data_IF_592655149844
#
_entry.id   IF_592655149844
#
_cell.length_a   1.000
_cell.length_b   1.000
_cell.length_c   1.000
_cell.angle_alpha   90.00
_cell.angle_beta   90.00
_cell.angle_gamma   90.00
#
_symmetry.space_group_name_H-M   'P 1'
#
loop_
_entity.id
_entity.type
_entity.pdbx_description
1 polymer ?
#
# COMPACT_ATOMS: atom_id res chain seq x y z
N UNK A 1 3.92 2.48 39.27
CA UNK A 1 4.21 4.14 39.56
C UNK A 1 5.74 3.73 39.43
N UNK A 2 5.97 5.08 38.41
CA UNK A 2 6.00 6.54 38.53
C UNK A 2 5.25 6.89 37.49
N UNK A 3 4.67 8.20 37.86
CA UNK A 3 3.89 9.27 37.24
C UNK A 3 4.34 10.38 36.40
N UNK A 4 4.12 10.98 35.16
CA UNK A 4 3.98 12.30 34.78
C UNK A 4 5.56 13.47 34.84
N UNK A 5 5.38 14.05 34.01
CA UNK A 5 4.37 14.91 32.93
C UNK A 5 5.14 15.07 31.84
N UNK A 6 4.21 14.88 30.94
CA UNK A 6 4.35 15.35 29.38
C UNK A 6 3.85 16.49 29.12
N UNK A 7 4.65 17.58 28.15
CA UNK A 7 3.30 18.63 27.57
C UNK A 7 3.37 19.29 26.27
N UNK A 8 2.00 18.64 25.42
CA UNK A 8 1.96 18.55 24.54
C UNK A 8 1.78 20.04 23.76
N UNK A 9 2.61 20.38 22.51
CA UNK A 9 1.62 21.76 21.74
C UNK A 9 0.70 20.96 20.53
N UNK A 10 -0.36 20.96 20.15
CA UNK A 10 -1.00 20.62 19.65
C UNK A 10 -1.71 21.88 18.59
N UNK A 11 -1.41 21.64 16.93
CA UNK A 11 -1.82 22.82 16.26
C UNK A 11 -2.77 22.01 15.84
N UNK A 12 -4.10 22.55 16.59
CA UNK A 12 -5.78 22.25 15.39
C UNK A 12 -6.11 22.67 14.43
N UNK A 13 -5.84 21.81 12.82
CA UNK A 13 -6.23 22.42 12.21
C UNK A 13 -7.58 21.56 11.60
N UNK A 14 -9.11 22.68 11.56
CA UNK A 14 -10.27 21.65 11.58
C UNK A 14 -10.41 21.53 9.77
N UNK A 15 -11.05 20.37 9.50
CA UNK A 15 -11.84 20.21 8.05
C UNK A 15 -12.78 20.58 8.34
N UNK A 16 -12.73 21.65 7.81
CA UNK A 16 -14.37 22.30 7.37
C UNK A 16 -15.02 21.25 6.19
N UNK A 17 -16.52 20.88 6.67
CA UNK A 17 -17.06 20.12 5.25
C UNK A 17 -17.35 21.24 4.15
N UNK A 18 -16.72 20.61 2.78
CA UNK A 18 -17.43 21.13 1.71
C UNK A 18 -18.95 20.98 1.79
N UNK A 19 -19.23 22.52 1.72
CA UNK A 19 -20.81 22.59 1.07
C UNK A 19 -20.40 22.56 -0.26
N UNK A 20 -21.18 21.73 -1.13
CA UNK A 20 -21.96 22.05 -2.50
C UNK A 20 -22.70 22.95 -2.76
N UNK A 21 -21.91 24.09 -2.82
CA UNK A 21 -22.89 24.78 -3.81
C UNK A 21 -22.28 24.73 -5.15
N UNK A 22 -23.47 24.26 -5.80
CA UNK A 22 -22.85 24.33 -7.45
C UNK A 22 -22.51 25.92 -7.99
N UNK A 23 -21.70 26.70 -7.62
CA UNK A 23 -21.23 28.04 -8.14
C UNK A 23 -19.69 27.90 -9.27
N UNK A 24 -19.67 27.81 -10.54
CA UNK A 24 -18.78 27.39 -11.02
C UNK A 24 -17.34 28.63 -10.45
N UNK A 25 -16.50 27.98 -9.76
CA UNK A 25 -15.37 28.38 -9.38
C UNK A 25 -14.72 29.43 -10.60
N UNK A 26 -14.73 30.46 -10.40
CA UNK A 26 -14.43 31.03 -11.45
C UNK A 26 -12.69 31.55 -10.95
N UNK A 27 -11.54 30.43 -11.34
CA UNK A 27 -10.16 30.56 -11.39
C UNK A 27 -10.14 31.90 -12.11
N UNK A 28 -9.11 32.93 -10.77
CA UNK A 28 -8.60 34.53 -11.45
C UNK A 28 -7.26 33.76 -12.39
N UNK A 29 -7.18 34.55 -13.56
CA UNK A 29 -6.07 34.34 -14.54
C UNK A 29 -5.16 34.88 -13.54
N UNK A 30 -3.87 33.79 -13.82
CA UNK A 30 -2.70 34.40 -13.58
C UNK A 30 -2.49 35.95 -13.95
N UNK A 31 -1.24 36.48 -13.41
CA UNK A 31 -1.15 37.77 -13.89
C UNK A 31 -0.22 37.73 -15.32
N UNK A 32 -0.42 39.23 -15.27
CA UNK A 32 -0.17 39.64 -16.75
C UNK A 32 1.54 38.89 -17.23
N UNK A 33 2.21 38.99 -16.07
CA UNK A 33 3.83 38.68 -16.08
C UNK A 33 4.42 37.12 -15.72
N UNK A 34 3.69 36.20 -15.28
CA UNK A 34 3.84 34.97 -14.80
C UNK A 34 4.58 34.10 -15.92
N UNK A 35 6.07 33.46 -15.90
CA UNK A 35 6.60 32.99 -17.09
C UNK A 35 6.15 32.00 -16.50
N UNK A 36 5.01 31.16 -16.47
CA UNK A 36 4.64 29.73 -15.97
C UNK A 36 5.40 28.49 -16.81
N UNK A 37 6.18 27.56 -16.42
CA UNK A 37 7.01 27.04 -17.23
C UNK A 37 6.43 26.01 -18.32
N UNK A 38 6.49 25.66 -18.78
CA UNK A 38 5.63 24.45 -20.34
C UNK A 38 5.54 23.25 -19.69
N UNK A 39 4.54 23.21 -19.33
CA UNK A 39 4.06 21.62 -18.93
C UNK A 39 3.78 20.85 -19.65
N UNK A 40 4.70 19.59 -20.11
CA UNK A 40 4.51 18.78 -20.94
C UNK A 40 3.57 17.83 -20.24
N UNK A 41 2.74 17.60 -20.96
CA UNK A 41 2.35 15.96 -20.03
C UNK A 41 2.79 14.53 -20.36
N UNK A 42 2.71 14.38 -19.04
CA UNK A 42 3.24 12.97 -18.74
C UNK A 42 3.76 12.20 -19.25
N UNK A 43 2.31 11.79 -20.02
CA UNK A 43 2.32 10.65 -21.75
C UNK A 43 1.70 11.73 -22.66
N UNK A 44 2.65 11.03 -23.11
CA UNK A 44 1.96 11.65 -24.69
C UNK A 44 0.76 11.13 -25.54
N UNK A 45 0.19 11.75 -26.49
CA UNK A 45 -0.96 11.10 -27.06
C UNK A 45 -0.79 9.76 -27.79
N UNK A 46 0.53 9.29 -28.43
CA UNK A 46 1.45 8.75 -29.06
C UNK A 46 1.51 7.39 -27.91
N UNK A 47 1.89 7.68 -26.43
CA UNK A 47 1.56 6.55 -25.23
C UNK A 47 0.43 6.20 -24.98
N UNK A 48 -0.28 7.30 -25.33
CA UNK A 48 -1.77 7.22 -24.37
C UNK A 48 -2.68 5.88 -25.97
N UNK A 49 -2.37 6.29 -26.55
CA UNK A 49 -3.04 5.56 -28.11
C UNK A 49 -2.63 4.43 -28.19
N UNK A 50 -1.01 3.91 -27.19
CA UNK A 50 -0.27 2.58 -27.96
C UNK A 50 -0.62 1.65 -26.43
N UNK A 51 -1.55 2.82 -25.58
CA UNK A 51 -2.11 2.04 -23.88
C UNK A 51 -3.81 1.13 -24.44
N UNK A 52 -4.29 1.86 -25.09
CA UNK A 52 -5.59 1.74 -25.59
C UNK A 52 -5.92 0.31 -26.35
N UNK A 53 -6.39 -0.94 -25.53
CA UNK A 53 -6.33 -1.96 -26.60
C UNK A 53 -6.90 -1.64 -27.34
N UNK A 54 -6.61 -1.78 -29.04
CA UNK A 54 -7.65 -1.96 -30.07
C UNK A 54 -8.92 -3.02 -30.17
N UNK A 55 -9.91 -2.45 -30.17
CA UNK A 55 -11.36 -3.42 -30.11
C UNK A 55 -11.84 -3.51 -31.40
N UNK A 56 -10.90 -4.53 -32.24
CA UNK A 56 -11.24 -4.92 -33.29
C UNK A 56 -13.28 -5.44 -33.27
N UNK A 57 -14.18 -5.30 -34.36
CA UNK A 57 -15.30 -5.47 -34.10
C UNK A 57 -14.93 -6.99 -34.52
N UNK A 58 -14.23 -7.42 -34.83
CA UNK A 58 -14.28 -8.79 -35.59
C UNK A 58 -13.96 -9.77 -34.24
N UNK A 59 -13.34 -9.34 -33.21
CA UNK A 59 -12.84 -10.18 -31.71
C UNK A 59 -14.39 -10.44 -31.17
N UNK A 60 -15.38 -10.01 -31.22
CA UNK A 60 -16.53 -9.98 -30.70
C UNK A 60 -17.88 -9.62 -31.68
N UNK A 61 -18.45 -11.44 -31.59
CA UNK A 61 -19.28 -11.25 -33.40
C UNK A 61 -20.51 -10.90 -32.73
N UNK A 62 -20.84 -10.22 -31.29
CA UNK A 62 -21.93 -10.40 -30.67
C UNK A 62 -22.07 -8.27 -31.11
N UNK A 63 -21.39 -8.32 -31.07
CA UNK A 63 -20.38 -6.62 -31.20
C UNK A 63 -21.73 -5.72 -33.16
N UNK A 64 -21.52 -7.48 -33.44
CA UNK A 64 -21.58 -7.82 -34.96
C UNK A 64 -22.90 -8.17 -35.45
N UNK A 65 -24.10 -8.19 -34.62
CA UNK A 65 -24.92 -8.82 -34.59
C UNK A 65 -26.24 -7.80 -34.79
N UNK A 66 -27.46 -7.95 -35.38
CA UNK A 66 -28.51 -6.92 -35.83
C UNK A 66 -29.08 -7.09 -34.52
N UNK A 67 -28.79 -6.03 -33.88
CA UNK A 67 -29.50 -5.24 -32.34
C UNK A 67 -31.20 -5.64 -32.80
N UNK A 68 -31.50 -6.61 -31.60
CA UNK A 68 -33.06 -6.51 -31.50
C UNK A 68 -33.91 -5.28 -31.78
N UNK A 69 -35.34 -5.38 -32.51
CA UNK A 69 -35.80 -4.73 -32.94
C UNK A 69 -37.08 -4.12 -31.73
N UNK A 70 -37.57 -3.06 -31.23
CA UNK A 70 -37.76 -2.21 -30.08
C UNK A 70 -38.95 -3.50 -30.16
N UNK A 71 -39.95 -3.52 -31.09
CA UNK A 71 -41.09 -4.40 -31.02
C UNK A 71 -41.00 -6.01 -30.80
N UNK A 72 -39.56 -6.47 -30.75
CA UNK A 72 -39.51 -7.81 -30.56
C UNK A 72 -38.87 -7.68 -29.17
N UNK A 73 -38.48 -6.49 -28.37
CA UNK A 73 -38.15 -6.86 -27.42
C UNK A 73 -39.32 -6.92 -26.06
N UNK A 74 -40.00 -5.70 -26.60
CA UNK A 74 -41.45 -5.34 -26.00
C UNK A 74 -41.84 -6.69 -25.85
N UNK A 75 -41.99 -7.73 -26.72
CA UNK A 75 -42.86 -9.16 -26.82
C UNK A 75 -42.30 -9.72 -26.17
N UNK A 76 -40.76 -9.61 -25.33
CA UNK A 76 -40.12 -10.92 -24.60
C UNK A 76 -40.63 -9.84 -23.47
N UNK A 77 -40.47 -9.20 -23.15
CA UNK A 77 -40.72 -8.46 -21.56
C UNK A 77 -42.13 -8.62 -21.43
N UNK A 78 -43.42 -8.18 -22.37
CA UNK A 78 -44.88 -9.04 -22.41
C UNK A 78 -44.77 -10.64 -21.80
N UNK A 79 -44.00 -11.16 -22.39
CA UNK A 79 -44.10 -12.85 -22.07
C UNK A 79 -43.51 -12.91 -20.80
N UNK A 80 -42.54 -12.36 -20.46
CA UNK A 80 -41.98 -12.35 -19.07
C UNK A 80 -43.00 -11.59 -17.92
N UNK A 81 -43.48 -10.80 -18.27
CA UNK A 81 -44.63 -9.79 -17.26
C UNK A 81 -45.93 -11.25 -17.13
N UNK A 82 -46.32 -11.57 -18.25
CA UNK A 82 -47.52 -12.44 -18.23
C UNK A 82 -46.96 -13.91 -17.53
N UNK A 83 -45.86 -14.26 -17.19
CA UNK A 83 -45.56 -15.37 -16.11
C UNK A 83 -45.60 -15.37 -14.79
N UNK A 84 -45.65 -13.93 -14.29
CA UNK A 84 -46.23 -13.36 -12.95
C UNK A 84 -47.50 -13.50 -13.11
N UNK A 85 -48.17 -14.58 -12.61
CA UNK A 85 -49.81 -14.33 -11.88
C UNK A 85 -50.03 -13.00 -11.15
N UNK A 86 -50.91 -12.04 -12.52
CA UNK A 86 -51.79 -11.38 -11.49
C UNK A 86 -52.88 -10.80 -11.94
N UNK A 87 -53.96 -11.47 -11.60
CA UNK A 87 -55.21 -10.99 -12.23
C UNK A 87 -55.55 -9.09 -12.34
N UNK A 88 -55.84 -9.44 -13.89
CA UNK A 88 -56.43 -7.77 -14.55
C UNK A 88 -57.71 -8.03 -13.99
N UNK A 89 -58.24 -6.30 -12.81
CA UNK A 89 -59.66 -5.92 -13.34
C UNK A 89 -59.72 -5.47 -14.76
N UNK A 90 -61.39 -5.87 -15.09
CA UNK A 90 -62.10 -5.18 -16.46
C UNK A 90 -61.87 -3.61 -16.44
N UNK A 91 -61.58 -3.25 -17.37
CA UNK A 91 -61.77 -2.12 -18.05
C UNK A 91 -62.58 -1.52 -18.17
N UNK A 92 -62.65 -0.38 -17.50
CA UNK A 92 -64.24 0.59 -18.04
C UNK A 92 -63.93 1.93 -19.46
N UNK A 93 -65.28 1.85 -20.20
CA UNK A 93 -65.32 2.18 -21.71
C UNK A 93 -65.03 3.68 -21.68
N UNK A 94 -65.04 4.53 -20.57
CA UNK A 94 -64.59 5.91 -20.32
C UNK A 94 -63.69 6.70 -20.71
N UNK A 95 -63.13 5.83 -20.82
CA UNK A 95 -61.84 6.18 -21.40
C UNK A 95 -60.81 6.22 -22.81
N UNK A 96 -61.89 5.02 -23.73
CA UNK A 96 -61.44 5.15 -25.09
C UNK A 96 -62.35 6.02 -25.71
N UNK A 97 -61.62 6.67 -26.07
CA UNK A 97 -62.06 7.97 -26.95
C UNK A 97 -63.12 7.57 -28.05
N UNK A 98 -62.81 5.97 -28.50
CA UNK A 98 -62.64 5.41 -29.59
C UNK A 98 -62.59 5.26 -31.22
N UNK A 99 -61.62 6.49 -30.81
CA UNK A 99 -60.62 6.06 -32.15
C UNK A 99 -59.94 4.69 -32.60
N UNK A 100 -60.50 4.58 -33.30
CA UNK A 100 -59.18 3.44 -33.92
C UNK A 100 -58.02 3.29 -34.79
N UNK A 101 -57.61 4.24 -35.11
CA UNK A 101 -56.07 4.57 -35.65
C UNK A 101 -55.64 5.43 -35.26
N UNK A 102 -54.93 5.20 -34.05
CA UNK A 102 -53.30 5.70 -33.19
C UNK A 102 -52.83 4.91 -33.89
N UNK A 103 -51.28 5.17 -33.99
CA UNK A 103 -49.89 4.63 -34.19
C UNK A 103 -49.13 3.87 -33.01
N UNK A 104 -49.92 4.51 -31.61
CA UNK A 104 -49.47 4.02 -30.37
C UNK A 104 -50.40 3.78 -29.67
N UNK A 105 -51.19 3.04 -29.25
CA UNK A 105 -52.18 2.59 -27.99
C UNK A 105 -51.87 3.39 -26.49
N UNK A 106 -53.15 3.85 -26.17
CA UNK A 106 -53.28 4.85 -24.66
C UNK A 106 -52.66 3.76 -23.60
N UNK A 107 -52.20 4.31 -23.13
CA UNK A 107 -50.99 4.13 -21.81
C UNK A 107 -52.34 3.46 -20.93
N UNK A 108 -52.47 2.25 -20.23
CA UNK A 108 -52.89 1.95 -19.67
C UNK A 108 -52.70 2.17 -17.96
N UNK A 109 -53.58 2.80 -17.52
CA UNK A 109 -53.99 3.59 -16.15
C UNK A 109 -53.47 2.52 -15.49
N UNK A 110 -52.88 1.94 -14.64
CA UNK A 110 -52.11 0.88 -13.64
C UNK A 110 -52.77 1.27 -12.63
N UNK A 111 -52.65 2.30 -11.74
CA UNK A 111 -52.86 2.85 -10.49
C UNK A 111 -55.13 3.06 -10.59
N UNK A 112 -55.07 2.72 -9.38
CA UNK A 112 -56.62 2.33 -8.97
C UNK A 112 -56.60 3.59 -8.44
N UNK A 113 -55.77 4.53 -7.72
CA UNK A 113 -56.30 5.86 -6.80
C UNK A 113 -56.42 7.13 -8.24
N UNK A 114 -55.55 7.24 -9.22
CA UNK A 114 -55.99 8.14 -10.31
C UNK A 114 -57.14 8.08 -11.47
N UNK A 115 -58.48 7.07 -10.78
CA UNK A 115 -59.54 7.02 -11.16
C UNK A 115 -60.57 7.34 -10.42
N UNK A 116 -60.04 7.70 -9.21
CA UNK A 116 -60.97 8.13 -8.09
C UNK A 116 -61.62 9.50 -8.29
N UNK A 117 -62.87 10.11 -8.29
CA UNK A 117 -63.14 11.30 -8.74
C UNK A 117 -62.37 12.25 -7.58
N UNK A 118 -61.93 13.44 -8.50
CA UNK A 118 -61.23 14.75 -7.62
C UNK A 118 -62.18 15.07 -6.68
N UNK A 119 -61.50 15.13 -4.91
CA UNK A 119 -62.48 15.64 -3.83
C UNK A 119 -62.95 17.28 -4.63
N UNK A 120 -64.07 17.89 -4.27
CA UNK A 120 -65.02 19.27 -4.25
C UNK A 120 -63.58 19.75 -3.28
N UNK A 121 -63.24 20.89 -4.53
CA UNK A 121 -62.33 22.66 -4.11
C UNK A 121 -62.80 22.70 -3.18
N UNK A 122 -63.70 22.55 -2.38
CA UNK A 122 -64.13 23.40 -0.95
C UNK A 122 -63.78 22.74 -0.04
N UNK A 123 -63.15 21.14 -0.11
CA UNK A 123 -62.57 20.51 0.97
C UNK A 123 -61.34 20.83 0.74
N UNK A 124 -60.82 21.55 -0.04
CA UNK A 124 -59.24 21.95 -0.12
C UNK A 124 -58.57 22.58 0.81
N UNK A 125 -58.93 22.68 2.26
CA UNK A 125 -57.86 23.29 3.18
C UNK A 125 -56.87 23.74 2.89
N UNK A 126 -56.64 24.60 2.32
CA UNK A 126 -54.95 25.30 1.99
C UNK A 126 -54.07 25.03 3.55
N UNK A 127 -53.86 24.34 3.93
CA UNK A 127 -52.65 24.47 4.95
C UNK A 127 -51.32 24.98 4.04
N UNK A 128 -51.46 26.24 4.43
CA UNK A 128 -49.37 26.66 3.58
C UNK A 128 -48.74 25.42 3.91
N UNK A 129 -48.01 24.74 2.99
CA UNK A 129 -46.84 23.74 3.61
C UNK A 129 -45.73 24.65 4.67
N UNK A 130 -45.94 24.49 5.71
CA UNK A 130 -44.83 24.95 6.46
C UNK A 130 -43.48 24.33 5.83
N UNK A 131 -42.96 24.57 4.93
CA UNK A 131 -41.70 23.97 4.79
C UNK A 131 -41.19 24.06 6.32
N UNK A 132 -41.06 23.15 7.06
CA UNK A 132 -39.77 22.83 8.19
C UNK A 132 -39.03 23.96 7.69
N UNK A 133 -38.41 24.85 8.46
CA UNK A 133 -37.02 25.81 8.08
C UNK A 133 -36.51 24.96 8.61
N UNK A 134 -35.23 25.29 7.47
CA UNK A 134 -34.31 24.29 7.31
C UNK A 134 -33.77 24.41 8.79
N UNK A 135 -33.77 23.20 9.36
CA UNK A 135 -33.29 23.75 11.28
C UNK A 135 -31.79 23.83 10.87
N UNK A 136 -31.55 25.28 11.32
CA UNK A 136 -30.20 25.80 11.34
C UNK A 136 -29.31 24.70 11.11
N UNK A 137 -28.59 25.15 10.36
CA UNK A 137 -28.00 23.59 9.65
C UNK A 137 -26.73 23.34 11.18
N UNK A 138 -27.59 22.30 12.11
CA UNK A 138 -27.10 21.63 13.18
C UNK A 138 -25.62 20.97 12.71
N UNK A 139 -24.36 21.67 12.17
CA UNK A 139 -23.08 21.86 12.35
C UNK A 139 -22.47 20.87 13.38
N UNK A 140 -23.55 20.77 14.61
CA UNK A 140 -23.12 19.45 15.06
C UNK A 140 -23.05 18.04 14.32
N UNK A 141 -22.09 18.03 14.18
CA UNK A 141 -20.83 16.64 13.30
C UNK A 141 -21.49 15.64 14.30
N UNK A 142 -22.12 14.56 14.17
CA UNK A 142 -22.93 13.79 15.51
C UNK A 142 -21.89 12.75 15.59
N UNK A 143 -21.19 12.89 16.33
CA UNK A 143 -19.74 12.01 17.00
C UNK A 143 -20.05 10.64 17.25
N UNK A 144 -19.89 9.76 16.46
CA UNK A 144 -20.83 8.60 16.70
C UNK A 144 -19.61 8.00 17.63
N UNK A 145 -20.02 7.16 19.03
CA UNK A 145 -19.09 6.95 19.92
C UNK A 145 -19.19 5.48 19.61
N UNK A 146 -18.18 4.55 19.45
CA UNK A 146 -18.37 2.95 19.47
C UNK A 146 -16.96 2.59 20.42
N UNK A 147 -17.41 1.38 20.53
CA UNK A 147 -16.29 -0.10 21.10
C UNK A 147 -16.22 -1.02 19.99
N UNK A 148 -14.68 -1.31 20.28
CA UNK A 148 -14.56 -2.47 19.18
C UNK A 148 -14.28 -3.52 19.93
N UNK A 149 -15.34 -4.48 19.84
CA UNK A 149 -15.05 -5.84 20.05
C UNK A 149 -14.76 -7.19 19.27
N UNK A 150 -13.55 -8.03 19.60
CA UNK A 150 -13.22 -9.07 18.83
C UNK A 150 -13.19 -10.38 19.56
N UNK A 151 -13.99 -11.49 18.95
CA UNK A 151 -14.14 -12.56 19.49
C UNK A 151 -13.48 -13.67 18.14
N UNK A 152 -13.45 -14.80 18.92
CA UNK A 152 -12.87 -16.03 18.48
C UNK A 152 -11.28 -16.18 18.14
N UNK A 153 -10.31 -14.67 18.51
CA UNK A 153 -9.39 -15.03 18.26
C UNK A 153 -8.50 -15.72 19.32
N UNK A 154 -9.08 -15.95 20.47
CA UNK A 154 -8.38 -16.99 21.45
C UNK A 154 -7.35 -17.49 21.32
N UNK A 155 -7.80 -18.65 20.54
CA UNK A 155 -7.11 -20.21 20.18
C UNK A 155 -5.97 -19.81 19.29
N UNK A 156 -6.20 -19.00 18.21
CA UNK A 156 -5.05 -18.55 17.45
C UNK A 156 -4.12 -18.10 18.02
N UNK A 157 -4.18 -17.04 19.49
CA UNK A 157 -3.34 -15.94 20.31
C UNK A 157 -3.06 -17.15 21.01
N UNK A 158 -3.53 -17.89 21.28
CA UNK A 158 -2.39 -19.22 22.23
C UNK A 158 -1.58 -19.83 21.58
N UNK A 159 -1.95 -20.16 19.84
CA UNK A 159 -1.12 -20.69 19.70
C UNK A 159 -0.04 -20.66 18.66
N UNK A 160 -0.07 -19.17 18.90
CA UNK A 160 1.14 -18.28 18.08
C UNK A 160 2.00 -17.34 19.16
N UNK A 161 3.12 -17.35 18.84
CA UNK A 161 3.97 -16.83 20.08
C UNK A 161 3.61 -15.19 20.32
N UNK A 162 3.65 -14.97 18.57
CA UNK A 162 3.27 -13.42 18.43
C UNK A 162 1.90 -12.97 18.83
N UNK A 163 1.93 -11.90 19.93
CA UNK A 163 0.10 -11.67 20.45
C UNK A 163 -0.26 -11.18 19.66
N UNK A 164 -1.05 -11.55 18.77
CA UNK A 164 -2.36 -11.60 18.12
C UNK A 164 -3.19 -9.98 18.49
N UNK A 165 -3.59 -10.26 19.06
CA UNK A 165 -4.33 -9.22 19.85
C UNK A 165 -3.42 -8.08 19.93
N UNK A 166 -2.50 -7.63 20.16
CA UNK A 166 -1.46 -7.14 20.65
C UNK A 166 -0.74 -6.41 18.92
N UNK A 167 -0.57 -7.56 18.08
CA UNK A 167 -0.69 -6.93 16.68
C UNK A 167 -1.59 -5.79 15.91
N UNK A 168 -2.63 -6.51 15.97
CA UNK A 168 -3.97 -5.91 15.52
C UNK A 168 -4.14 -4.59 15.85
N UNK A 169 -4.12 -4.77 17.49
CA UNK A 169 -4.37 -3.17 18.12
C UNK A 169 -2.82 -2.41 17.70
N UNK A 170 -2.00 -2.55 17.40
CA UNK A 170 -1.02 -1.37 16.38
C UNK A 170 -1.69 -1.08 15.48
N UNK A 171 -2.45 -1.89 14.81
CA UNK A 171 -2.38 -1.24 13.11
C UNK A 171 -3.70 -0.92 13.12
N UNK A 172 -4.97 -1.35 13.78
CA UNK A 172 -6.31 -1.08 13.78
C UNK A 172 -6.70 0.46 13.90
N UNK A 173 -7.34 0.51 12.79
CA UNK A 173 -7.86 1.80 11.87
C UNK A 173 -8.92 2.07 12.71
N UNK A 174 -9.89 1.19 13.70
CA UNK A 174 -10.96 1.55 15.04
C UNK A 174 -10.28 1.94 16.31
N UNK A 175 -8.99 1.23 16.60
CA UNK A 175 -8.15 1.77 17.81
C UNK A 175 -7.70 3.20 17.16
N UNK A 176 -7.38 3.90 16.25
CA UNK A 176 -6.75 5.02 15.80
C UNK A 176 -7.50 6.16 16.41
N UNK A 177 -8.93 5.63 15.80
CA UNK A 177 -10.16 6.41 15.90
C UNK A 177 -10.86 6.68 17.37
N UNK A 178 -10.29 6.37 18.58
CA UNK A 178 -10.31 6.62 19.69
C UNK A 178 -11.60 6.24 20.15
N UNK A 179 -12.14 5.10 19.41
CA UNK A 179 -14.03 5.17 19.96
C UNK A 179 -14.72 6.26 19.38
N UNK A 180 -14.50 7.21 18.54
CA UNK A 180 -15.21 8.29 18.07
C UNK A 180 -14.92 8.01 16.54
N UNK A 181 -16.27 8.78 16.14
CA UNK A 181 -16.47 8.57 14.27
C UNK A 181 -17.12 10.10 13.98
N UNK A 182 -17.31 10.51 13.04
CA UNK A 182 -17.85 11.47 12.43
C UNK A 182 -18.76 10.96 11.85
N UNK A 183 -19.02 9.78 11.81
CA UNK A 183 -21.16 8.92 11.23
C UNK A 183 -20.57 7.66 11.46
N UNK A 184 -21.90 6.53 11.01
CA UNK A 184 -21.66 5.37 11.10
C UNK A 184 -21.18 4.91 10.00
N UNK A 185 -20.96 5.64 8.69
CA UNK A 185 -20.42 4.72 7.86
C UNK A 185 -18.84 4.94 7.89
N UNK A 186 -18.29 5.98 8.23
CA UNK A 186 -16.45 5.79 8.93
C UNK A 186 -16.15 5.07 9.47
N UNK A 187 -17.07 4.10 10.73
CA UNK A 187 -16.70 3.21 11.39
C UNK A 187 -17.36 1.75 10.44
N UNK A 188 -17.96 1.82 9.76
CA UNK A 188 -18.23 0.85 9.13
C UNK A 188 -16.52 0.90 8.03
N UNK A 189 -16.43 1.57 7.52
CA UNK A 189 -15.07 1.64 7.10
C UNK A 189 -13.95 1.29 7.46
N UNK A 190 -13.66 1.86 8.59
CA UNK A 190 -12.95 1.17 9.67
C UNK A 190 -12.59 -0.04 10.09
N UNK A 191 -14.24 -0.50 10.36
CA UNK A 191 -14.17 -2.15 10.24
C UNK A 191 -14.00 -2.84 9.51
N UNK A 192 -14.16 -2.45 8.01
CA UNK A 192 -13.34 -3.47 6.93
C UNK A 192 -12.34 -3.25 6.86
N UNK A 193 -12.15 -2.16 6.72
CA UNK A 193 -10.29 -1.86 6.89
C UNK A 193 -9.71 -3.02 7.99
N UNK A 194 -10.20 -2.96 9.28
CA UNK A 194 -9.65 -3.66 10.47
C UNK A 194 -9.89 -5.28 9.83
N UNK A 195 -11.15 -5.97 8.96
CA UNK A 195 -11.14 -7.25 8.72
C UNK A 195 -10.20 -7.67 8.19
N UNK A 196 -10.13 -6.58 6.93
CA UNK A 196 -8.58 -7.49 5.85
C UNK A 196 -6.93 -7.28 6.70
N UNK A 197 -7.21 -6.27 7.20
CA UNK A 197 -6.05 -6.83 8.84
C UNK A 197 -6.20 -7.57 9.59
N UNK A 198 -7.19 -8.16 10.25
CA UNK A 198 -7.48 -9.67 10.64
C UNK A 198 -6.76 -10.03 9.71
N UNK A 199 -7.32 -10.68 8.48
CA UNK A 199 -7.05 -11.74 7.47
C UNK A 199 -5.36 -11.94 7.55
N UNK A 200 -4.94 -10.50 7.20
CA UNK A 200 -3.55 -10.59 6.98
C UNK A 200 -2.61 -10.95 7.46
N UNK A 201 -2.86 -10.46 9.50
CA UNK A 201 -2.19 -10.78 10.44
C UNK A 201 -2.25 -12.20 10.51
N UNK A 202 -3.77 -12.61 10.68
CA UNK A 202 -3.64 -14.49 10.62
C UNK A 202 -2.91 -15.52 9.94
N UNK A 203 -3.35 -14.74 8.70
CA UNK A 203 -2.77 -15.64 6.92
C UNK A 203 -1.18 -15.49 7.02
N UNK A 204 -0.32 -14.34 7.87
CA UNK A 204 1.31 -14.05 8.28
C UNK A 204 1.23 -15.20 9.19
N UNK A 205 0.47 -15.65 10.04
CA UNK A 205 1.26 -16.82 10.80
C UNK A 205 0.61 -18.21 11.01
N UNK A 206 0.55 -18.01 9.36
CA UNK A 206 -0.18 -19.40 9.07
C UNK A 206 -1.71 -19.78 8.89
N UNK A 207 -2.41 -19.30 9.24
CA UNK A 207 -3.66 -19.46 9.17
C UNK A 207 -4.58 -18.61 7.96
N UNK A 208 -4.12 -19.68 7.07
CA UNK A 208 -5.04 -19.18 5.93
C UNK A 208 -6.63 -19.15 5.61
N UNK A 209 -6.91 -20.13 6.11
CA UNK A 209 -8.34 -20.19 6.20
C UNK A 209 -9.39 -19.91 7.40
N UNK A 210 -8.77 -18.36 7.53
CA UNK A 210 -9.11 -17.58 8.69
C UNK A 210 -10.61 -17.13 8.03
N UNK A 211 -11.85 -17.01 8.75
CA UNK A 211 -12.87 -16.27 8.22
C UNK A 211 -13.43 -15.22 9.24
N UNK A 212 -13.19 -14.01 8.74
CA UNK A 212 -13.51 -13.30 9.41
C UNK A 212 -14.69 -12.25 9.54
N UNK A 213 -15.71 -12.04 10.29
CA UNK A 213 -17.17 -11.49 10.06
C UNK A 213 -16.64 -9.92 10.58
N UNK A 214 -17.99 -9.03 10.20
CA UNK A 214 -18.04 -8.11 10.60
C UNK A 214 -19.35 -7.37 11.21
N UNK A 215 -19.79 -7.14 12.14
CA UNK A 215 -21.29 -6.24 12.53
C UNK A 215 -20.94 -5.62 13.21
N UNK A 216 -21.89 -4.41 12.75
CA UNK A 216 -22.03 -3.21 13.58
C UNK A 216 -23.41 -3.43 14.68
N UNK A 217 -23.32 -3.66 16.09
CA UNK A 217 -24.59 -3.71 17.38
C UNK A 217 -24.77 -2.14 17.16
N UNK A 218 -25.91 -1.57 16.95
CA UNK A 218 -26.28 -0.36 17.31
C UNK A 218 -26.39 -0.46 18.37
N UNK A 219 -26.88 0.59 19.31
CA UNK A 219 -26.62 1.27 20.92
C UNK A 219 -28.01 0.49 21.64
N UNK A 220 -28.51 0.10 22.43
CA UNK A 220 -29.95 -0.36 23.02
C UNK A 220 -29.90 0.75 24.10
N UNK A 221 -30.71 1.88 23.77
CA UNK A 221 -30.89 2.62 24.82
C UNK A 221 -31.28 3.62 24.27
N UNK A 222 -32.10 5.42 25.23
CA UNK A 222 -32.30 6.24 24.59
C UNK A 222 -31.13 7.73 25.20
N UNK A 223 -30.78 8.43 24.73
CA UNK A 223 -30.84 9.51 25.24
C UNK A 223 -28.67 9.56 26.25
N UNK A 224 -28.33 10.16 27.38
CA UNK A 224 -27.01 10.31 27.27
C UNK A 224 -26.25 9.14 28.20
N UNK A 225 -27.71 7.96 28.07
CA UNK A 225 -27.10 6.45 28.92
C UNK A 225 -27.47 5.29 27.75
N UNK A 226 -27.14 5.99 26.58
CA UNK A 226 -26.95 4.77 25.47
C UNK A 226 -25.26 4.29 25.69
N UNK A 227 -25.19 2.98 25.33
CA UNK A 227 -23.76 2.41 25.20
C UNK A 227 -23.36 3.08 24.56
N UNK A 228 -22.31 2.93 23.74
CA UNK A 228 -21.37 3.32 22.28
C UNK A 228 -21.68 2.11 21.50
N UNK A 229 -21.82 2.27 20.23
CA UNK A 229 -22.10 1.43 19.38
C UNK A 229 -21.15 0.67 19.38
N UNK A 230 -21.28 -1.02 19.27
CA UNK A 230 -20.22 -1.98 19.02
C UNK A 230 -20.24 -2.39 17.45
N UNK A 231 -18.77 -2.00 17.50
CA UNK A 231 -17.87 -2.53 16.02
C UNK A 231 -17.51 -3.90 16.31
N UNK A 232 -17.45 -5.11 16.20
CA UNK A 232 -17.95 -6.02 16.68
C UNK A 232 -16.99 -6.81 15.04
N UNK A 233 -15.77 -7.70 15.39
CA UNK A 233 -15.19 -8.26 14.83
C UNK A 233 -15.07 -9.84 14.93
N UNK A 234 -15.83 -10.78 14.73
CA UNK A 234 -16.19 -12.34 14.47
C UNK A 234 -15.13 -12.95 13.93
N UNK A 235 -14.02 -13.65 14.66
CA UNK A 235 -13.05 -14.30 13.94
C UNK A 235 -13.18 -15.89 14.40
N UNK A 236 -13.47 -16.33 13.00
CA UNK A 236 -12.70 -17.74 12.95
C UNK A 236 -11.40 -18.25 12.42
N UNK A 237 -10.54 -18.93 13.29
CA UNK A 237 -9.31 -18.81 12.67
C UNK A 237 -8.95 -20.23 11.83
N UNK A 238 -9.42 -21.15 11.29
CA UNK A 238 -9.28 -22.23 10.45
C UNK A 238 -8.24 -23.13 11.58
N UNK A 239 -7.80 -23.68 10.22
CA UNK A 239 -6.45 -24.70 10.88
C UNK A 239 -5.15 -24.02 10.28
N UNK A 240 -4.46 -24.08 11.73
CA UNK A 240 -3.21 -23.20 10.75
C UNK A 240 -2.05 -24.16 10.22
N UNK A 241 -1.52 -23.87 8.88
CA UNK A 241 -0.65 -24.48 8.31
C UNK A 241 0.62 -24.82 8.43
N UNK A 242 1.07 -25.78 7.93
CA UNK A 242 2.57 -26.29 8.15
C UNK A 242 3.47 -26.25 6.84
N UNK A 243 4.79 -26.54 6.88
CA UNK A 243 5.47 -26.22 6.04
C UNK A 243 5.80 -27.92 5.37
N UNK A 244 5.37 -28.37 4.32
CA UNK A 244 5.22 -29.43 3.63
C UNK A 244 6.68 -30.12 2.97
N UNK A 245 6.43 -30.33 1.70
CA UNK A 245 8.10 -30.09 1.29
C UNK A 245 8.66 -28.53 0.70
N UNK A 246 9.42 -28.96 0.62
CA UNK A 246 10.34 -27.53 0.39
C UNK A 246 11.01 -27.87 -0.85
N UNK A 247 11.32 -27.85 -1.59
CA UNK A 247 11.80 -27.24 -3.14
C UNK A 247 12.40 -25.93 -3.25
N UNK A 248 13.66 -26.16 -3.45
CA UNK A 248 14.81 -25.22 -4.26
C UNK A 248 14.81 -25.55 -5.58
N UNK A 249 14.49 -24.17 -6.37
CA UNK A 249 14.91 -24.31 -7.95
C UNK A 249 16.08 -24.05 -8.36
N UNK A 250 17.28 -24.35 -8.14
CA UNK A 250 18.49 -23.51 -8.83
C UNK A 250 19.54 -24.26 -9.08
N UNK A 251 20.39 -23.69 -9.86
CA UNK A 251 21.40 -24.23 -10.15
C UNK A 251 22.16 -24.62 -9.36
N UNK A 252 23.89 -25.18 -9.47
CA UNK A 252 24.36 -25.99 -8.27
C UNK A 252 25.29 -25.03 -7.55
N UNK A 253 25.60 -24.80 -6.34
CA UNK A 253 26.73 -23.79 -6.01
C UNK A 253 27.82 -24.58 -5.26
N UNK A 254 28.69 -23.98 -5.53
CA UNK A 254 30.19 -23.65 -4.66
C UNK A 254 30.09 -23.35 -3.29
N UNK A 255 30.03 -23.68 -1.76
CA UNK A 255 30.05 -25.13 -1.55
C UNK A 255 28.34 -25.64 -2.19
N UNK A 256 28.33 -26.80 -2.35
CA UNK A 256 27.58 -27.97 -2.68
C UNK A 256 26.41 -27.44 -1.36
N UNK A 257 25.25 -26.99 -1.27
CA UNK A 257 23.98 -27.09 -0.03
C UNK A 257 24.06 -26.34 0.01
N UNK A 258 24.55 -24.78 -0.35
CA UNK A 258 25.11 -23.31 0.40
C UNK A 258 23.44 -22.86 0.80
N UNK A 259 22.43 -23.19 -0.58
CA UNK A 259 21.31 -22.24 -0.17
C UNK A 259 20.52 -22.71 0.20
N UNK A 260 20.30 -24.41 0.64
CA UNK A 260 20.07 -25.19 1.91
C UNK A 260 20.48 -24.81 2.94
N UNK A 261 21.32 -24.92 3.32
CA UNK A 261 21.92 -24.59 5.05
C UNK A 261 21.77 -23.29 5.16
N UNK A 262 21.57 -22.37 4.02
CA UNK A 262 21.06 -20.73 4.70
C UNK A 262 19.69 -20.72 4.41
N UNK A 263 18.85 -21.61 3.57
CA UNK A 263 17.13 -21.61 4.14
C UNK A 263 17.62 -22.14 5.27
N UNK A 264 17.20 -21.74 6.30
CA UNK A 264 16.65 -22.04 7.21
C UNK A 264 15.24 -22.67 7.82
N UNK A 265 14.27 -23.59 6.72
CA UNK A 265 13.02 -23.67 6.93
C UNK A 265 13.30 -25.34 7.34
N UNK A 266 11.88 -25.52 8.46
CA UNK A 266 12.06 -27.48 7.86
C UNK A 266 10.69 -27.91 7.74
N UNK A 267 10.66 -29.18 7.00
CA UNK A 267 9.17 -29.82 6.99
C UNK A 267 8.64 -29.89 8.38
N UNK A 268 7.34 -29.59 8.61
CA UNK A 268 6.38 -29.62 10.07
C UNK A 268 6.05 -28.34 10.60
N UNK A 269 7.51 -27.19 10.13
CA UNK A 269 7.34 -26.37 11.28
C UNK A 269 5.36 -25.29 10.53
N UNK A 270 5.58 -24.49 11.29
CA UNK A 270 4.25 -23.66 11.10
C UNK A 270 4.59 -22.88 9.88
N UNK A 271 3.90 -22.21 9.38
CA UNK A 271 3.75 -20.79 7.66
C UNK A 271 3.75 -20.01 8.43
N UNK A 272 5.02 -18.94 8.97
CA UNK A 272 5.03 -18.01 9.44
C UNK A 272 5.70 -17.13 8.76
N UNK A 273 5.28 -16.12 7.56
CA UNK A 273 5.43 -15.10 6.84
C UNK A 273 6.92 -14.65 7.07
N UNK A 274 7.11 -14.02 8.44
CA UNK A 274 8.13 -13.21 9.12
C UNK A 274 9.48 -14.53 8.81
N UNK A 275 9.66 -15.71 9.67
CA UNK A 275 10.40 -16.80 9.37
C UNK A 275 10.47 -17.14 8.06
N UNK A 276 9.87 -16.94 6.84
CA UNK A 276 9.91 -17.39 5.66
C UNK A 276 10.92 -16.55 5.14
N UNK A 277 10.13 -15.33 5.17
CA UNK A 277 11.27 -14.09 4.82
C UNK A 277 12.47 -13.67 4.99
N UNK A 278 12.81 -14.31 6.23
CA UNK A 278 14.01 -14.44 6.84
C UNK A 278 15.03 -15.16 6.42
N UNK A 279 14.19 -16.24 6.39
CA UNK A 279 15.29 -17.44 5.70
C UNK A 279 15.52 -17.20 4.33
N UNK A 280 14.99 -16.80 3.57
CA UNK A 280 15.05 -15.96 2.05
C UNK A 280 15.83 -15.13 1.97
N UNK A 281 16.04 -14.16 3.02
CA UNK A 281 17.01 -12.95 3.09
C UNK A 281 18.02 -14.02 3.18
N UNK A 282 18.62 -14.80 4.17
CA UNK A 282 19.89 -15.21 4.37
C UNK A 282 20.40 -16.11 3.28
N UNK A 283 19.48 -16.40 1.87
CA UNK A 283 19.53 -16.97 0.93
C UNK A 283 20.61 -15.78 0.04
N UNK A 284 19.52 -14.61 0.24
CA UNK A 284 19.82 -13.58 -0.63
C UNK A 284 21.22 -12.63 -0.22
N UNK A 285 21.72 -13.45 0.90
CA UNK A 285 23.06 -12.38 1.66
C UNK A 285 24.44 -13.34 1.48
N UNK A 286 23.95 -14.65 1.67
CA UNK A 286 24.94 -15.57 1.63
C UNK A 286 25.15 -15.77 0.23
N UNK A 287 24.37 -16.04 -0.96
CA UNK A 287 25.39 -15.92 -2.21
C UNK A 287 25.87 -15.43 -2.58
N UNK A 288 26.02 -14.38 -2.57
CA UNK A 288 26.80 -12.91 -2.52
C UNK A 288 28.03 -12.74 -1.61
N UNK A 289 28.10 -13.24 -0.62
CA UNK A 289 29.26 -13.65 0.53
C UNK A 289 29.94 -14.57 -0.07
N UNK A 290 29.56 -15.56 -0.84
CA UNK A 290 30.43 -16.84 -1.23
C UNK A 290 30.96 -16.56 -2.60
N UNK A 291 30.43 -15.71 -3.12
CA UNK A 291 31.13 -15.46 -5.06
C UNK A 291 29.74 -15.34 -5.67
N UNK A 292 28.64 -14.89 -5.44
CA UNK A 292 27.92 -14.78 -6.70
C UNK A 292 26.95 -13.70 -6.83
N UNK A 293 27.58 -12.61 -7.30
CA UNK A 293 27.36 -11.28 -6.96
C UNK A 293 26.26 -11.12 -7.75
N UNK A 294 25.46 -11.69 -9.02
CA UNK A 294 23.98 -11.79 -9.09
C UNK A 294 23.44 -12.28 -8.99
N UNK A 295 23.56 -13.04 -7.90
CA UNK A 295 22.30 -14.24 -7.51
C UNK A 295 21.06 -13.60 -7.46
N UNK A 296 20.03 -13.93 -7.84
CA UNK A 296 18.53 -13.40 -7.98
C UNK A 296 18.04 -14.30 -7.02
N UNK A 297 17.06 -14.25 -5.78
CA UNK A 297 16.30 -15.13 -5.26
C UNK A 297 14.51 -14.44 -5.54
N UNK A 298 14.06 -15.91 -6.42
CA UNK A 298 12.99 -15.16 -7.24
C UNK A 298 11.81 -15.59 -5.93
N UNK A 299 10.71 -15.56 -7.28
CA UNK A 299 9.52 -15.55 -5.95
C UNK A 299 8.80 -16.92 -5.70
N UNK A 300 8.87 -16.85 -4.31
CA UNK A 300 8.10 -18.35 -3.20
C UNK A 300 6.53 -18.54 -4.32
N UNK A 301 6.40 -19.89 -4.02
CA UNK A 301 4.74 -20.90 -4.16
C UNK A 301 4.93 -21.32 -3.07
N UNK A 302 3.98 -21.13 -2.71
CA UNK A 302 3.44 -22.49 -1.41
C UNK A 302 1.83 -23.07 -2.09
N UNK A 303 1.88 -24.12 -2.31
CA UNK A 303 0.41 -25.03 -2.43
C UNK A 303 0.01 -25.33 -1.14
N UNK A 304 -1.46 -24.73 -1.08
CA UNK A 304 -1.96 -25.37 0.41
C UNK A 304 -2.72 -26.23 0.00
N UNK A 305 -2.39 -27.37 0.77
CA UNK A 305 -3.44 -28.97 0.70
C UNK A 305 -4.33 -28.49 2.14
N UNK A 306 -5.64 -28.02 1.94
CA UNK A 306 -6.50 -28.32 2.88
C UNK A 306 -6.89 -29.17 3.70
N UNK A 307 -7.31 -30.59 3.20
CA UNK A 307 -7.20 -31.63 3.43
C UNK A 307 -6.40 -32.38 4.98
N UNK A 308 -4.82 -32.23 4.82
CA UNK A 308 -3.57 -32.40 5.30
C UNK A 308 -3.05 -31.22 5.98
N UNK A 309 -3.64 -29.91 5.80
CA UNK A 309 -2.79 -28.90 6.61
C UNK A 309 -1.78 -28.42 6.42
N UNK A 310 -0.93 -29.12 4.93
CA UNK A 310 0.15 -28.58 4.55
C UNK A 310 0.90 -27.73 3.70
N UNK A 311 1.63 -27.23 3.28
CA UNK A 311 1.88 -26.26 2.37
C UNK A 311 3.18 -26.71 1.49
N UNK A 312 3.37 -26.75 0.39
CA UNK A 312 4.50 -27.45 -0.54
C UNK A 312 5.36 -25.97 -1.10
N UNK A 313 6.00 -25.99 -0.21
CA UNK A 313 6.84 -24.38 -1.14
C UNK A 313 7.78 -24.52 -1.86
N UNK A 314 8.16 -23.78 -2.61
CA UNK A 314 8.84 -24.08 -3.67
C UNK A 314 9.30 -22.38 -4.13
N UNK A 315 11.14 -22.27 -3.73
CA UNK A 315 11.69 -20.99 -4.44
C UNK A 315 12.49 -21.27 -5.59
N UNK A 316 12.27 -20.68 -6.88
CA UNK A 316 13.04 -20.28 -7.89
C UNK A 316 14.08 -19.63 -6.76
N UNK A 317 15.92 -19.97 -7.08
CA UNK A 317 17.23 -19.09 -7.52
C UNK A 317 17.77 -18.92 -8.27
N UNK A 318 18.03 -17.87 -9.46
CA UNK A 318 19.07 -17.50 -10.18
C UNK A 318 20.18 -17.72 -9.45
N UNK A 319 21.41 -18.43 -9.77
CA UNK A 319 22.11 -18.23 -8.66
C UNK A 319 23.30 -17.16 -9.83
N UNK A 320 23.42 -17.46 -11.14
CA UNK A 320 24.10 -16.80 -11.87
C UNK A 320 26.20 -17.42 -11.41
N UNK A 321 26.68 -16.69 -12.67
CA UNK A 321 27.69 -17.53 -12.78
C UNK A 321 28.74 -16.87 -11.03
N UNK A 322 29.65 -18.29 -10.53
CA UNK A 322 30.73 -17.67 -9.32
C UNK A 322 31.28 -16.79 -9.69
N UNK A 323 31.87 -15.75 -8.93
CA UNK A 323 33.09 -14.60 -9.64
C UNK A 323 33.90 -13.79 -9.24
N UNK A 324 34.76 -13.65 -9.11
CA UNK A 324 36.17 -12.53 -8.78
C UNK A 324 36.52 -11.61 -8.81
N UNK A 325 36.84 -10.71 -8.32
CA UNK A 325 37.42 -9.23 -8.14
C UNK A 325 38.53 -9.16 -9.14
N UNK A 326 38.40 -7.93 -9.86
CA UNK A 326 38.70 -7.46 -11.26
C UNK A 326 39.87 -6.29 -11.17
N UNK A 327 39.26 -5.51 -10.95
CA UNK A 327 39.63 -4.45 -10.79
C UNK A 327 38.25 -3.04 -10.21
N UNK A 328 39.00 -1.55 -10.73
CA UNK A 328 37.97 -0.53 -10.13
C UNK A 328 37.31 0.32 -11.18
N UNK A 329 36.61 0.68 -11.66
CA UNK A 329 36.04 1.93 -12.49
C UNK A 329 35.63 2.81 -11.76
N UNK A 330 35.63 4.15 -12.40
CA UNK A 330 35.04 5.04 -11.30
C UNK A 330 34.25 5.78 -12.33
N UNK A 331 32.85 6.82 -12.06
CA UNK A 331 31.93 7.64 -12.75
C UNK A 331 31.84 8.55 -11.89
N UNK A 332 31.53 9.94 -12.54
CA UNK A 332 30.92 11.11 -11.87
C UNK A 332 31.94 12.47 -11.44
N UNK A 333 31.64 13.24 -10.74
CA UNK A 333 32.70 13.81 -9.84
C UNK A 333 32.69 13.32 -9.14
N UNK A 334 34.16 12.87 -9.02
CA UNK A 334 35.22 12.38 -8.83
C UNK A 334 36.04 13.04 -7.28
N UNK A 335 36.07 12.24 -5.71
CA UNK A 335 36.62 13.11 -5.34
C UNK A 335 38.22 12.21 -5.22
N UNK A 336 37.88 10.56 -5.62
CA UNK A 336 39.09 9.68 -6.00
C UNK A 336 39.22 9.08 -6.98
N UNK A 337 40.21 9.09 -7.62
CA UNK A 337 40.51 7.87 -9.10
C UNK A 337 40.75 6.28 -8.62
N UNK A 338 40.56 5.61 -9.11
CA UNK A 338 40.33 4.05 -8.99
C UNK A 338 41.84 3.64 -8.66
N UNK A 339 42.73 4.56 -7.91
CA UNK A 339 44.09 4.14 -8.05
C UNK A 339 43.84 4.37 -6.31
N UNK A 340 43.30 5.47 -5.60
CA UNK A 340 42.99 5.39 -4.47
C UNK A 340 42.23 4.88 -4.27
N UNK A 341 40.93 4.39 -4.53
CA UNK A 341 40.32 3.52 -4.85
C UNK A 341 40.63 2.00 -4.48
N UNK A 342 41.44 1.31 -5.08
CA UNK A 342 41.92 0.17 -4.55
C UNK A 342 42.77 0.31 -3.42
N UNK A 343 43.81 1.59 -2.92
CA UNK A 343 44.24 1.57 -1.89
C UNK A 343 43.47 1.84 -0.56
N UNK A 344 42.37 2.31 -0.75
CA UNK A 344 40.92 1.87 0.33
C UNK A 344 40.29 0.45 0.27
N UNK A 345 40.43 -0.21 -0.56
CA UNK A 345 39.90 -2.04 -0.57
C UNK A 345 40.45 -2.14 -0.20
N UNK A 346 39.70 -3.11 0.93
CA UNK A 346 40.11 -4.60 1.83
C UNK A 346 40.35 -5.70 0.72
N UNK A 347 40.37 -6.10 -0.90
CA UNK A 347 40.41 -6.93 -1.10
C UNK A 347 41.38 -6.63 -2.61
N UNK A 348 41.79 -7.63 -3.16
CA UNK A 348 42.94 -7.78 -4.26
C UNK A 348 42.39 -8.25 -5.49
N UNK A 349 42.33 -7.80 -6.66
CA UNK A 349 42.18 -8.86 -7.82
C UNK A 349 42.69 -10.14 -7.97
N UNK A 350 41.96 -10.84 -8.15
CA UNK A 350 41.81 -12.46 -8.25
C UNK A 350 41.01 -13.15 -7.25
N UNK A 351 40.66 -12.73 -6.20
CA UNK A 351 40.42 -12.48 -4.79
C UNK A 351 38.69 -13.05 -5.15
N UNK A 352 38.34 -14.31 -4.60
CA UNK A 352 36.55 -14.36 -5.07
C UNK A 352 35.76 -13.78 -4.42
N UNK A 353 35.04 -13.25 -5.17
CA UNK A 353 33.72 -12.08 -5.11
C UNK A 353 33.17 -12.43 -3.50
N UNK A 354 32.82 -11.07 -2.56
CA UNK A 354 32.13 -11.28 -1.55
C UNK A 354 31.67 -9.66 -1.02
N UNK A 355 30.56 -9.55 -1.38
CA UNK A 355 29.55 -8.37 -0.49
C UNK A 355 29.90 -7.56 0.36
N UNK A 356 30.26 -8.30 1.08
CA UNK A 356 30.59 -7.78 2.80
C UNK A 356 32.08 -6.66 2.42
N UNK A 357 32.72 -7.33 1.60
CA UNK A 357 34.03 -6.39 1.40
C UNK A 357 33.54 -5.22 0.52
N UNK A 358 32.93 -5.31 -0.91
CA UNK A 358 32.09 -4.10 -1.76
C UNK A 358 31.49 -3.48 -0.55
N UNK A 359 30.42 -3.70 0.83
CA UNK A 359 30.15 -2.91 1.71
C UNK A 359 30.89 -1.79 2.38
N UNK A 360 32.36 -2.71 2.98
CA UNK A 360 33.42 -2.04 3.67
C UNK A 360 34.28 -0.95 2.94
N UNK A 361 34.33 -1.49 1.44
CA UNK A 361 34.46 -0.11 0.41
C UNK A 361 33.67 1.38 0.44
N UNK A 362 32.21 0.97 0.16
CA UNK A 362 31.83 1.43 0.26
C UNK A 362 31.72 2.46 1.89
N UNK A 363 31.76 1.60 2.90
CA UNK A 363 31.96 2.86 4.56
C UNK A 363 33.47 3.25 4.57
N UNK A 364 34.73 2.53 4.24
CA UNK A 364 35.61 3.34 4.22
C UNK A 364 35.48 4.64 3.50
N UNK A 365 34.29 4.61 1.94
CA UNK A 365 34.61 5.80 0.93
C UNK A 365 33.62 7.21 1.84
N UNK A 366 32.62 6.63 2.27
CA UNK A 366 31.74 7.48 3.47
C UNK A 366 32.18 7.94 4.80
N UNK A 367 33.38 6.84 5.26
CA UNK A 367 34.28 7.57 6.27
C UNK A 367 35.11 8.67 6.04
N UNK A 368 35.71 8.85 4.64
CA UNK A 368 36.27 9.70 4.46
C UNK A 368 35.96 11.15 4.47
N UNK A 369 34.33 11.41 3.91
CA UNK A 369 33.36 12.62 4.16
C UNK A 369 34.07 13.54 3.11
N UNK A 370 34.25 13.02 2.05
CA UNK A 370 34.72 13.75 0.90
C UNK A 370 33.71 13.25 -0.13
N UNK A 371 32.45 12.54 -0.38
CA UNK A 371 31.42 11.98 -1.07
C UNK A 371 30.09 12.82 -0.19
N UNK A 372 29.23 13.38 -1.26
CA UNK A 372 28.01 13.92 -0.96
C UNK A 372 27.10 12.24 -1.33
N UNK A 373 27.57 11.41 -2.16
CA UNK A 373 26.61 10.72 -2.49
C UNK A 373 27.79 9.16 -3.08
N UNK A 374 27.84 7.96 -2.83
CA UNK A 374 28.62 7.03 -3.45
C UNK A 374 27.92 5.60 -3.21
N UNK A 375 27.81 4.86 -4.32
CA UNK A 375 27.66 3.88 -4.93
C UNK A 375 28.49 3.08 -5.15
N UNK A 376 28.37 1.11 -5.16
CA UNK A 376 29.39 0.56 -5.23
C UNK A 376 28.72 -0.82 -5.51
N UNK A 377 28.98 -0.82 -6.81
CA UNK A 377 28.12 -2.67 -7.55
C UNK A 377 29.20 -2.91 -8.53
N UNK A 378 28.94 -4.38 -8.37
CA UNK A 378 29.51 -5.27 -9.13
C UNK A 378 29.60 -5.44 -10.56
N UNK A 379 30.31 -5.20 -11.73
CA UNK A 379 29.72 -5.22 -12.68
C UNK A 379 30.26 -6.29 -13.35
N UNK A 380 29.62 -7.09 -14.38
CA UNK A 380 29.90 -8.61 -15.12
C UNK A 380 30.94 -7.55 -16.27
N UNK A 381 32.11 -8.28 -16.48
CA UNK A 381 33.60 -8.35 -17.29
C UNK A 381 32.78 -8.81 -18.80
N UNK A 382 32.42 -10.07 -18.55
CA UNK A 382 32.08 -11.30 -19.98
C UNK A 382 33.33 -11.74 -19.94
N UNK A 383 34.53 -11.51 -18.83
CA UNK A 383 36.17 -12.39 -18.66
C UNK A 383 35.77 -13.54 -18.06
N UNK A 384 35.97 -14.71 -18.54
CA UNK A 384 36.14 -15.61 -17.25
C UNK A 384 37.94 -15.91 -17.47
N UNK A 385 37.71 -16.52 -15.65
CA UNK A 385 39.26 -17.11 -15.23
C UNK A 385 38.96 -18.55 -15.56
N UNK A 386 40.56 -18.54 -15.29
CA UNK A 386 40.88 -19.74 -15.52
C UNK A 386 40.25 -21.14 -14.70
N UNK A 387 39.79 -21.06 -14.03
CA UNK A 387 38.82 -22.02 -13.07
C UNK A 387 37.64 -21.93 -13.49
N UNK A 388 36.79 -21.34 -14.24
CA UNK A 388 35.38 -21.51 -14.68
C UNK A 388 35.21 -20.11 -13.98
N UNK A 389 35.35 -18.95 -12.67
CA UNK A 389 34.50 -17.81 -12.26
C UNK A 389 34.80 -16.60 -13.25
N UNK A 390 33.84 -15.83 -13.24
CA UNK A 390 33.96 -14.50 -14.49
C UNK A 390 34.56 -13.58 -13.39
N UNK A 391 35.35 -12.70 -14.12
CA UNK A 391 35.78 -11.62 -13.62
C UNK A 391 34.36 -10.41 -13.34
N UNK A 392 34.61 -9.84 -12.45
CA UNK A 392 33.94 -8.58 -11.84
C UNK A 392 34.28 -6.93 -11.81
N UNK A 393 33.95 -6.25 -12.38
CA UNK A 393 34.59 -4.98 -12.15
C UNK A 393 33.93 -4.33 -11.07
N UNK A 394 34.46 -3.97 -9.86
CA UNK A 394 33.76 -2.42 -8.82
C UNK A 394 33.75 -1.67 -9.44
N UNK A 395 32.47 -0.77 -10.01
CA UNK A 395 32.07 0.18 -10.21
C UNK A 395 31.54 1.16 -9.59
N UNK A 396 32.75 2.08 -9.18
CA UNK A 396 32.47 3.18 -8.04
C UNK A 396 31.58 5.06 -8.91
N UNK A 397 30.30 4.97 -8.51
CA UNK A 397 29.78 6.19 -8.79
C UNK A 397 30.09 7.07 -7.40
N UNK A 398 30.65 8.39 -8.37
CA UNK A 398 30.88 9.29 -7.02
C UNK A 398 30.46 10.51 -7.03
N UNK A 399 29.73 11.36 -6.41
CA UNK A 399 29.61 12.73 -6.20
C UNK A 399 30.59 13.25 -4.87
N UNK A 400 31.37 14.38 -5.31
CA UNK A 400 31.89 14.84 -4.56
C UNK A 400 31.16 15.75 -3.47
N UNK A 401 32.03 15.73 -2.08
CA UNK A 401 30.95 16.73 -0.80
C UNK A 401 31.55 17.75 -0.88
N UNK A 402 30.98 18.96 -0.39
CA UNK A 402 31.26 20.75 -0.45
C UNK A 402 32.51 20.13 0.18
N UNK A 403 33.91 20.88 -0.19
CA UNK A 403 34.97 21.02 0.29
C UNK A 403 35.44 21.66 1.37
N UNK A 404 34.36 22.17 1.53
CA UNK A 404 34.97 23.44 2.73
C UNK A 404 33.21 23.08 4.02
N UNK A 405 33.53 23.28 4.80
CA UNK A 405 32.08 23.49 5.77
C UNK A 405 32.29 24.54 7.12
N UNK A 406 31.43 25.51 7.66
CA UNK A 406 31.06 25.94 8.66
C UNK A 406 30.34 25.34 9.77
N UNK A 407 30.61 24.81 10.68
CA UNK A 407 29.60 24.47 11.85
C UNK A 407 29.54 25.19 12.96
N UNK A 408 28.62 25.33 13.85
CA UNK A 408 28.82 25.92 15.47
C UNK A 408 27.19 25.54 16.30
N UNK A 409 27.40 25.09 17.36
CA UNK A 409 26.31 25.22 18.31
C UNK A 409 26.90 26.15 19.36
N UNK A 410 25.54 26.28 19.86
CA UNK A 410 24.83 26.72 21.27
C UNK A 410 24.24 26.20 21.90
N UNK A 411 24.62 26.44 23.63
CA UNK A 411 24.58 25.54 24.50
C UNK A 411 23.95 26.11 26.19
N UNK A 412 23.28 25.77 26.54
CA UNK A 412 23.09 26.75 27.98
C UNK A 412 22.53 25.13 29.19
N UNK A 413 23.79 25.08 30.05
CA UNK A 413 23.45 23.98 30.89
C UNK A 413 23.44 24.50 32.59
N UNK A 414 22.50 24.39 33.49
CA UNK A 414 22.58 24.42 34.92
C UNK A 414 23.92 24.32 35.37
N UNK A 415 24.56 24.92 35.50
CA UNK A 415 26.12 24.75 36.55
C UNK A 415 27.36 25.31 35.53
N UNK A 416 27.47 24.97 34.54
CA UNK A 416 28.01 25.25 33.52
C UNK A 416 27.90 26.71 32.54
N UNK A 417 26.63 27.46 32.40
CA UNK A 417 26.49 28.42 32.15
C UNK A 417 26.21 28.71 30.26
N UNK A 418 26.31 29.66 29.65
CA UNK A 418 26.34 29.67 28.31
C UNK A 418 27.63 28.93 27.80
N UNK A 419 27.59 28.21 26.14
CA UNK A 419 28.99 27.49 25.52
C UNK A 419 28.75 27.72 24.73
N UNK A 420 29.58 28.14 23.51
CA UNK A 420 29.75 28.64 21.81
C UNK A 420 30.58 27.68 21.37
N UNK A 421 30.21 27.00 20.53
CA UNK A 421 31.44 26.43 19.75
C UNK A 421 31.43 26.74 18.40
N UNK A 422 32.81 27.03 17.56
CA UNK A 422 33.01 26.73 16.22
C UNK A 422 33.39 26.48 16.05
N UNK A 423 33.00 25.44 14.58
CA UNK A 423 34.17 24.67 13.91
C UNK A 423 34.40 24.60 12.78
N UNK A 424 35.25 25.38 11.48
CA UNK A 424 35.73 25.21 10.45
C UNK A 424 36.69 24.34 9.63
N UNK A 425 35.95 23.62 8.80
CA UNK A 425 37.09 22.46 8.05
C UNK A 425 36.60 22.64 6.46
N UNK A 426 38.11 22.51 6.61
CA UNK A 426 38.59 22.41 4.93
C UNK A 426 38.77 20.34 4.36
N UNK A 427 37.70 19.65 3.81
CA UNK A 427 38.35 18.30 3.65
C UNK A 427 38.88 18.29 2.79
N UNK A 428 40.17 17.39 2.29
CA UNK A 428 41.01 17.58 1.17
C UNK A 428 41.57 18.53 0.47
N UNK A 429 42.32 19.11 2.03
CA UNK A 429 43.21 20.42 1.69
C UNK A 429 44.45 20.53 1.34
N UNK A 430 45.16 18.69 1.37
CA UNK A 430 46.01 18.09 1.02
C UNK A 430 45.87 16.61 0.30
N UNK A 431 45.75 16.71 -0.83
CA UNK A 431 45.17 15.71 -1.31
C UNK A 431 46.19 14.20 -1.44
N UNK A 432 45.97 12.98 -1.51
CA UNK A 432 44.05 12.46 -2.16
C UNK A 432 43.09 12.62 -0.52
N UNK A 433 43.53 13.21 0.43
CA UNK A 433 42.59 13.34 1.78
C UNK A 433 42.56 14.02 2.91
N UNK A 434 43.50 14.41 2.68
CA UNK A 434 44.43 15.32 3.96
C UNK A 434 43.79 16.70 4.21
N UNK A 435 42.89 16.55 5.28
CA UNK A 435 41.86 17.65 6.07
C UNK A 435 42.69 18.79 6.74
N UNK A 436 42.13 19.72 6.28
CA UNK A 436 42.52 20.91 7.79
C UNK A 436 41.06 21.43 8.79
N UNK A 437 41.11 21.19 9.90
CA UNK A 437 40.10 21.63 10.49
C UNK A 437 40.65 22.70 12.15
N UNK A 438 39.70 23.67 12.04
CA UNK A 438 39.76 24.86 13.06
C UNK A 438 38.60 24.62 13.97
N UNK A 439 38.81 24.68 15.07
CA UNK A 439 38.05 24.28 16.06
C UNK A 439 38.11 25.54 17.65
N UNK A 440 36.82 26.13 17.69
CA UNK A 440 36.77 27.79 18.56
C UNK A 440 35.70 27.04 19.94
N UNK A 441 35.89 27.31 20.68
CA UNK A 441 35.39 27.24 21.78
C UNK A 441 35.63 28.51 22.92
N UNK A 442 33.63 29.04 23.10
CA UNK A 442 33.49 30.10 24.26
C UNK A 442 32.64 29.85 25.17
N UNK A 443 33.20 29.68 26.84
CA UNK A 443 32.38 29.50 27.39
C UNK A 443 32.58 30.28 28.73
#
# INVERSE_FOLDING_TARGET
>A
MPRLVALLAALLASPALAQETGETLAIPAPPVDAALPDVEPIIGDEEFEAAVPELDPLDDPELSGELESIEQFERRLADEESAADQEAPLGDPALADGDRSEEVADATIRDAELVKPLPPVESFEVTPVEFAQPAAADDESVTVAYQTVITGLDEANEQTPTGLRSLFRSFSALREGGGKAANVAMVQARLEQDSELMQTILAAEGWYSADVKTRIDLPTGEGETAEPMAAVIDVIPGQRYKLGAIAVLADPTEPPGLIRDNLALQPGEPIVAERVQGAEAQVSLALPEQGYPFAEVGQRSILLDRETGLGDYTLPVKVGPRARFDGFETEGDLAFDAQHIEVLARFERGELYDSRKIDDLRKALVATGLLSNVTVEPRATGERAEDGTEYVTTFVRQQSGPARTIAGTLGYATGEGLRAEATWSHRNMFPPEGALIAHGLAG
#
